data_IF_587930500936
#
_entry.id   IF_587930500936
#
_cell.length_a   1.000
_cell.length_b   1.000
_cell.length_c   1.000
_cell.angle_alpha   90.00
_cell.angle_beta   90.00
_cell.angle_gamma   90.00
#
_symmetry.space_group_name_H-M   'P 1'
#
loop_
_entity.id
_entity.type
_entity.pdbx_description
1 polymer ?
#
# COMPACT_ATOMS: atom_id res chain seq x y z
N UNK A 1 -32.87 15.68 -43.32
CA UNK A 1 -32.09 16.76 -42.00
C UNK A 1 -33.07 16.54 -40.99
N UNK A 2 -34.12 16.78 -41.04
CA UNK A 2 -35.05 16.83 -40.05
C UNK A 2 -34.74 15.10 -39.43
N UNK A 3 -35.17 14.07 -39.81
CA UNK A 3 -35.24 13.05 -39.85
C UNK A 3 -34.26 12.55 -39.22
N UNK A 4 -33.13 12.81 -39.36
CA UNK A 4 -31.94 12.58 -38.86
C UNK A 4 -31.63 12.85 -37.43
N UNK A 5 -31.63 14.23 -36.96
CA UNK A 5 -31.52 15.29 -36.18
C UNK A 5 -33.05 14.60 -34.90
N UNK A 6 -34.20 13.86 -35.24
CA UNK A 6 -35.29 13.44 -34.36
C UNK A 6 -34.97 12.19 -34.15
N UNK A 7 -33.89 11.00 -34.80
CA UNK A 7 -32.88 10.02 -34.34
C UNK A 7 -31.70 10.27 -33.31
N UNK A 8 -31.19 11.03 -33.91
CA UNK A 8 -29.85 11.63 -32.65
C UNK A 8 -30.23 12.68 -31.52
N UNK A 9 -31.75 13.16 -31.08
CA UNK A 9 -31.54 13.48 -30.35
C UNK A 9 -31.75 12.94 -28.80
N UNK A 10 -32.16 12.04 -28.76
CA UNK A 10 -32.30 10.87 -27.49
C UNK A 10 -30.46 9.98 -27.02
N UNK A 11 -29.41 10.81 -28.00
CA UNK A 11 -28.00 10.47 -27.96
C UNK A 11 -27.59 11.40 -27.37
N UNK A 12 -27.75 12.64 -27.20
CA UNK A 12 -27.31 13.99 -26.68
C UNK A 12 -26.68 13.96 -25.32
N UNK A 13 -27.53 13.21 -24.28
CA UNK A 13 -27.08 13.57 -22.89
C UNK A 13 -25.87 12.11 -23.07
N UNK A 14 -26.25 11.37 -23.92
CA UNK A 14 -24.97 10.09 -23.68
C UNK A 14 -23.50 10.74 -24.37
N UNK A 15 -23.65 11.78 -25.42
CA UNK A 15 -22.50 12.28 -26.11
C UNK A 15 -21.93 13.58 -25.17
N UNK A 16 -22.93 13.79 -24.76
CA UNK A 16 -22.56 14.96 -23.75
C UNK A 16 -21.52 14.85 -22.46
N UNK A 17 -22.30 13.27 -21.79
CA UNK A 17 -21.63 13.02 -20.84
C UNK A 17 -20.26 12.31 -21.38
N UNK A 18 -19.81 11.76 -22.21
CA UNK A 18 -18.70 11.48 -22.56
C UNK A 18 -17.53 12.43 -22.99
N UNK A 19 -18.32 13.04 -23.60
CA UNK A 19 -17.45 14.60 -24.00
C UNK A 19 -17.00 15.11 -22.37
N UNK A 20 -17.85 15.59 -21.70
CA UNK A 20 -17.75 16.00 -20.42
C UNK A 20 -16.52 15.68 -19.72
N UNK A 21 -16.37 14.39 -19.79
CA UNK A 21 -15.64 13.31 -18.59
C UNK A 21 -14.09 13.14 -19.46
N UNK A 22 -13.96 13.41 -21.09
CA UNK A 22 -13.02 13.38 -21.57
C UNK A 22 -12.10 14.48 -21.33
N UNK A 23 -12.93 15.20 -21.68
CA UNK A 23 -12.49 17.07 -20.94
C UNK A 23 -11.64 16.42 -19.51
N UNK A 24 -12.54 16.23 -18.24
CA UNK A 24 -12.26 15.86 -17.46
C UNK A 24 -10.92 15.31 -17.22
N UNK A 25 -10.70 13.74 -17.83
CA UNK A 25 -9.44 13.21 -18.13
C UNK A 25 -8.50 14.17 -18.39
N UNK A 26 -8.52 15.05 -19.94
CA UNK A 26 -7.99 15.90 -20.28
C UNK A 26 -7.49 17.10 -19.55
N UNK A 27 -8.09 17.56 -18.52
CA UNK A 27 -7.59 18.63 -17.54
C UNK A 27 -6.68 17.50 -16.21
N UNK A 28 -7.36 16.66 -16.43
CA UNK A 28 -6.96 16.04 -15.30
C UNK A 28 -5.17 15.27 -15.33
N UNK A 29 -5.19 15.08 -16.83
CA UNK A 29 -3.71 14.37 -17.28
C UNK A 29 -2.56 15.99 -17.59
N UNK A 30 -2.92 16.81 -17.73
CA UNK A 30 -2.45 17.81 -18.68
C UNK A 30 -2.07 19.13 -17.21
N UNK A 31 -3.19 19.52 -16.93
CA UNK A 31 -2.83 20.36 -15.88
C UNK A 31 -2.74 19.66 -14.44
N UNK A 32 -3.71 18.84 -13.92
CA UNK A 32 -3.97 18.66 -12.32
C UNK A 32 -2.68 17.65 -12.16
N UNK A 33 -2.01 16.92 -13.08
CA UNK A 33 -0.72 16.54 -12.78
C UNK A 33 0.51 17.08 -12.88
N UNK A 34 0.55 18.11 -13.77
CA UNK A 34 1.93 19.24 -14.03
C UNK A 34 1.31 20.07 -12.65
N UNK A 35 0.26 20.41 -12.01
CA UNK A 35 0.07 21.06 -11.07
C UNK A 35 0.58 20.68 -9.73
N UNK A 36 0.52 19.11 -9.47
CA UNK A 36 0.51 18.65 -8.20
C UNK A 36 2.51 18.30 -8.43
N UNK A 37 2.84 17.74 -9.49
CA UNK A 37 4.28 18.18 -9.41
C UNK A 37 5.01 18.71 -9.44
N UNK A 38 4.74 20.02 -10.02
CA UNK A 38 5.24 21.41 -9.44
C UNK A 38 4.73 22.03 -7.91
N UNK A 39 3.90 21.57 -7.34
CA UNK A 39 3.72 21.86 -5.65
C UNK A 39 4.44 20.89 -5.01
N UNK A 40 4.60 19.63 -5.16
CA UNK A 40 6.11 18.91 -5.17
C UNK A 40 7.39 18.84 -4.78
N UNK A 41 7.59 19.40 -6.55
CA UNK A 41 8.96 20.29 -6.14
C UNK A 41 9.19 21.55 -5.00
N UNK A 42 8.33 22.31 -4.88
CA UNK A 42 8.49 23.38 -3.88
C UNK A 42 8.37 23.18 -2.66
N UNK A 43 7.53 21.73 -2.07
CA UNK A 43 7.87 21.06 -1.25
C UNK A 43 8.80 20.32 -0.61
N UNK A 44 9.65 19.93 -1.50
CA UNK A 44 10.18 18.55 -1.04
C UNK A 44 9.78 17.13 -0.68
N UNK A 45 8.52 17.31 -1.29
CA UNK A 45 7.97 16.00 -0.32
C UNK A 45 8.29 14.66 -1.09
N UNK A 46 9.43 14.10 -1.38
CA UNK A 46 10.48 12.82 -1.39
C UNK A 46 9.33 12.37 -2.74
N UNK A 47 8.17 11.86 -1.32
CA UNK A 47 7.26 10.56 -1.94
C UNK A 47 6.45 11.06 -2.67
N UNK A 48 5.64 12.18 -2.52
CA UNK A 48 4.58 12.74 -3.46
C UNK A 48 4.70 12.32 -5.15
N UNK A 49 6.34 12.30 -5.60
CA UNK A 49 6.54 11.96 -7.29
C UNK A 49 5.97 10.30 -7.03
N UNK A 50 6.49 9.24 -6.09
CA UNK A 50 6.01 8.63 -6.61
C UNK A 50 4.68 7.86 -6.57
N UNK A 51 4.02 8.55 -5.15
CA UNK A 51 2.38 7.85 -5.68
C UNK A 51 1.62 8.92 -6.28
N UNK A 52 1.98 9.77 -7.34
CA UNK A 52 1.79 10.57 -8.50
C UNK A 52 1.42 9.56 -10.22
N UNK A 53 3.33 8.75 -9.68
CA UNK A 53 3.48 7.77 -10.88
C UNK A 53 2.88 6.89 -10.26
N UNK A 54 2.31 6.08 -9.30
CA UNK A 54 1.74 4.92 -8.84
C UNK A 54 0.22 4.70 -9.51
N UNK A 55 -0.22 6.34 -9.45
CA UNK A 55 -1.88 5.94 -9.76
C UNK A 55 -2.47 7.06 -10.80
N UNK A 56 -1.18 7.84 -11.25
CA UNK A 56 -1.49 8.44 -12.52
C UNK A 56 -2.49 7.58 -13.78
N UNK A 57 -1.71 6.35 -13.86
CA UNK A 57 -2.12 4.96 -14.87
C UNK A 57 -3.81 4.74 -14.40
N UNK A 58 -3.63 4.38 -13.21
CA UNK A 58 -5.08 3.64 -13.07
C UNK A 58 -6.18 5.02 -12.61
N UNK A 59 -5.99 6.54 -12.30
CA UNK A 59 -6.76 7.15 -12.14
C UNK A 59 -7.24 7.94 -13.52
N UNK A 60 -6.14 6.91 -14.54
CA UNK A 60 -6.51 7.87 -15.81
C UNK A 60 -8.06 6.84 -16.70
N UNK A 61 -7.27 5.52 -16.16
CA UNK A 61 -8.24 4.48 -16.87
C UNK A 61 -9.82 4.17 -16.22
N UNK A 62 -9.70 4.66 -15.08
CA UNK A 62 -10.83 4.44 -14.03
C UNK A 62 -12.25 6.17 -14.86
N UNK A 63 -11.21 7.25 -14.95
CA UNK A 63 -12.09 8.37 -15.41
C UNK A 63 -12.48 8.23 -16.53
N UNK A 64 -11.83 6.96 -17.66
CA UNK A 64 -12.13 6.87 -19.05
C UNK A 64 -13.59 5.99 -18.68
N UNK A 65 -12.93 4.95 -18.17
CA UNK A 65 -14.10 3.93 -17.47
C UNK A 65 -15.54 4.52 -16.92
N UNK A 66 -15.30 5.34 -16.51
CA UNK A 66 -16.79 6.46 -15.90
C UNK A 66 -17.10 6.87 -16.77
N UNK A 67 -16.60 7.64 -17.96
CA UNK A 67 -17.05 8.41 -18.66
C UNK A 67 -17.57 7.35 -19.30
N UNK A 68 -17.42 6.06 -20.17
CA UNK A 68 -18.07 5.26 -20.87
C UNK A 68 -19.48 4.15 -19.98
N UNK A 69 -19.61 4.48 -18.79
CA UNK A 69 -20.34 4.03 -18.33
C UNK A 69 -21.55 4.74 -17.96
N UNK A 70 -21.30 6.57 -17.65
CA UNK A 70 -22.22 7.22 -17.90
C UNK A 70 -22.63 7.84 -19.29
N UNK A 71 -22.33 7.06 -20.53
CA UNK A 71 -22.68 7.44 -21.80
C UNK A 71 -23.10 6.30 -21.70
N UNK A 72 -23.40 5.33 -21.68
CA UNK A 72 -24.08 3.92 -21.69
C UNK A 72 -25.62 4.39 -21.41
N UNK A 73 -25.51 4.84 -19.40
CA UNK A 73 -26.64 4.48 -18.58
C UNK A 73 -27.86 5.79 -19.50
N UNK A 74 -26.91 6.69 -19.61
CA UNK A 74 -27.37 7.96 -20.60
C UNK A 74 -27.80 8.06 -21.93
N UNK A 75 -27.62 6.86 -22.58
CA UNK A 75 -27.67 6.30 -23.62
C UNK A 75 -28.80 6.07 -23.94
N UNK A 76 -30.03 5.71 -25.11
CA UNK A 76 -31.29 5.26 -25.48
C UNK A 76 -31.13 3.59 -25.02
N UNK A 77 -30.34 2.79 -24.87
CA UNK A 77 -29.96 1.31 -25.24
C UNK A 77 -29.97 1.23 -22.82
N UNK A 78 -29.95 2.47 -22.26
CA UNK A 78 -30.04 2.29 -20.97
C UNK A 78 -31.27 1.39 -20.34
N UNK A 79 -32.22 1.23 -21.15
CA UNK A 79 -33.52 0.39 -21.27
C UNK A 79 -33.33 -0.76 -21.38
N UNK A 80 -32.34 -1.16 -22.37
CA UNK A 80 -32.35 -2.69 -22.53
C UNK A 80 -31.00 -3.25 -21.89
N UNK A 81 -30.43 -2.78 -21.05
CA UNK A 81 -29.23 -3.88 -20.33
C UNK A 81 -29.84 -3.71 -18.77
N UNK A 82 -29.25 -4.41 -17.46
CA UNK A 82 -29.18 -4.54 -16.76
C UNK A 82 -28.62 -3.68 -15.98
N UNK A 83 -29.04 -2.56 -15.24
CA UNK A 83 -27.89 -1.48 -14.40
C UNK A 83 -27.75 -2.17 -13.44
N UNK A 84 -27.92 -3.26 -12.46
CA UNK A 84 -27.50 -3.56 -11.79
C UNK A 84 -26.07 -4.28 -12.11
N UNK A 85 -26.41 -5.26 -13.06
CA UNK A 85 -24.91 -5.73 -13.86
C UNK A 85 -23.87 -4.96 -13.77
N UNK A 86 -24.10 -3.83 -14.45
CA UNK A 86 -23.58 -2.69 -15.47
C UNK A 86 -23.08 -2.05 -13.82
N UNK A 87 -23.50 -1.98 -13.22
CA UNK A 87 -23.00 -1.37 -11.66
C UNK A 87 -22.14 -2.12 -11.14
N UNK A 88 -22.12 -3.32 -11.25
CA UNK A 88 -21.58 -4.25 -10.64
C UNK A 88 -19.71 -4.33 -11.38
N UNK A 89 -20.20 -4.51 -12.65
CA UNK A 89 -18.73 -4.20 -13.41
C UNK A 89 -18.07 -2.90 -13.65
N UNK A 90 -18.96 -1.95 -13.36
CA UNK A 90 -17.90 -0.63 -13.20
C UNK A 90 -17.18 -0.82 -12.29
N UNK A 91 -17.63 -0.78 -11.03
CA UNK A 91 -17.15 -0.91 -9.45
C UNK A 91 -16.28 -2.07 -9.87
N UNK A 92 -16.37 -3.16 -10.20
CA UNK A 92 -15.34 -4.49 -9.92
C UNK A 92 -13.99 -3.93 -10.57
N UNK A 93 -13.86 -3.01 -11.75
CA UNK A 93 -13.29 -2.42 -12.47
C UNK A 93 -12.21 -1.15 -11.67
N UNK A 94 -13.09 -0.57 -11.19
CA UNK A 94 -12.61 0.71 -10.08
C UNK A 94 -12.21 0.37 -9.20
N UNK A 95 -12.49 -0.88 -8.66
CA UNK A 95 -11.64 -1.55 -7.41
C UNK A 95 -10.37 -2.26 -8.00
N UNK A 96 -10.62 -2.86 -8.76
CA UNK A 96 -9.21 -3.44 -9.21
C UNK A 96 -8.21 -2.40 -9.68
N UNK A 97 -8.61 -1.28 -10.33
CA UNK A 97 -7.99 -0.06 -10.52
C UNK A 97 -7.43 0.32 -9.39
N UNK A 98 -8.00 0.38 -8.45
CA UNK A 98 -7.42 1.27 -6.91
C UNK A 98 -6.46 0.29 -6.37
N UNK A 99 -6.80 -1.26 -6.17
CA UNK A 99 -5.63 -1.88 -6.14
C UNK A 99 -4.53 -2.36 -6.90
N UNK A 100 -4.70 -2.10 -8.23
CA UNK A 100 -3.75 -2.05 -9.26
C UNK A 100 -2.70 -0.76 -8.73
N UNK A 101 -3.08 0.94 -8.27
CA UNK A 101 -2.80 1.53 -7.72
C UNK A 101 -1.58 1.56 -6.50
N UNK A 102 -2.29 0.92 -5.72
CA UNK A 102 -1.54 0.23 -4.74
C UNK A 102 -0.81 -0.61 -4.76
N UNK A 103 -0.81 -1.55 -5.77
CA UNK A 103 0.86 -2.57 -6.00
C UNK A 103 1.37 -1.56 -6.97
N UNK A 104 1.31 -0.96 -7.60
CA UNK A 104 2.25 -0.06 -8.52
C UNK A 104 3.09 0.84 -7.57
N UNK A 105 2.17 1.32 -5.97
CA UNK A 105 2.93 2.09 -5.19
C UNK A 105 4.29 1.03 -4.46
N UNK A 106 3.89 0.27 -4.54
CA UNK A 106 5.07 -0.58 -3.94
C UNK A 106 6.28 -1.03 -4.61
N UNK A 107 5.80 -0.73 -5.82
CA UNK A 107 7.76 -0.76 -6.88
C UNK A 107 8.16 0.55 -6.76
N UNK A 108 7.21 1.49 -7.06
CA UNK A 108 7.81 3.05 -7.28
C UNK A 108 8.69 3.26 -5.34
N UNK A 109 7.79 3.00 -4.19
CA UNK A 109 8.47 3.26 -3.26
C UNK A 109 9.77 2.78 -2.88
N UNK A 110 10.00 1.49 -3.75
CA UNK A 110 11.29 0.88 -3.02
C UNK A 110 12.11 1.65 -2.83
N UNK A 111 13.03 2.82 -3.49
CA UNK A 111 14.26 3.39 -2.77
C UNK A 111 13.52 4.12 -1.37
N UNK A 112 12.33 4.66 -1.59
CA UNK A 112 11.87 5.57 -0.33
C UNK A 112 11.48 4.42 1.14
N UNK A 113 11.66 3.56 0.92
CA UNK A 113 11.42 2.63 1.99
C UNK A 113 13.06 2.18 2.75
N UNK A 114 13.86 2.01 1.37
CA UNK A 114 15.49 2.05 1.81
C UNK A 114 16.11 3.46 2.27
N UNK A 115 15.65 4.55 1.95
CA UNK A 115 15.70 6.10 2.83
C UNK A 115 15.13 6.18 4.21
N UNK A 116 14.29 5.47 4.37
CA UNK A 116 13.31 5.74 5.71
C UNK A 116 14.49 4.93 6.26
N UNK A 117 14.52 3.32 6.24
CA UNK A 117 15.44 2.33 7.09
C UNK A 117 17.10 3.30 7.32
N UNK A 118 17.43 3.65 6.23
CA UNK A 118 18.54 4.29 6.43
C UNK A 118 19.08 5.60 7.55
N UNK A 119 17.68 5.86 7.31
CA UNK A 119 17.65 7.23 8.28
C UNK A 119 17.63 7.04 9.21
N UNK A 120 17.35 5.73 9.61
CA UNK A 120 17.31 5.08 11.46
C UNK A 120 18.40 3.96 11.73
N UNK A 121 19.23 4.42 10.50
CA UNK A 121 20.80 3.51 10.73
C UNK A 121 20.76 2.38 10.27
N UNK A 122 19.64 2.07 9.93
CA UNK A 122 19.37 0.24 9.62
C UNK A 122 19.58 -0.02 8.18
N UNK A 123 21.16 -0.11 8.04
CA UNK A 123 21.82 -0.82 6.96
C UNK A 123 20.76 -2.48 6.28
N UNK A 124 20.08 -2.12 5.32
CA UNK A 124 18.86 -2.97 4.97
C UNK A 124 19.52 -3.57 3.39
N UNK A 125 19.73 -5.28 3.64
CA UNK A 125 19.89 -5.73 2.45
C UNK A 125 18.85 -5.35 1.37
N UNK A 126 19.17 -5.44 0.35
CA UNK A 126 18.23 -5.12 -0.89
C UNK A 126 17.28 -6.45 -0.75
N UNK A 127 17.90 -7.56 -0.48
CA UNK A 127 17.21 -8.92 -0.26
C UNK A 127 15.82 -8.75 0.86
N UNK A 128 16.12 -8.35 1.41
CA UNK A 128 14.81 -7.84 2.23
C UNK A 128 13.79 -7.26 2.20
N UNK A 129 14.50 -5.92 1.65
CA UNK A 129 13.27 -5.26 1.11
C UNK A 129 12.55 -5.49 0.21
N UNK A 130 13.14 -6.63 -1.40
CA UNK A 130 12.27 -7.19 -1.94
C UNK A 130 11.48 -8.33 -1.52
N UNK A 131 12.02 -8.84 -0.29
CA UNK A 131 11.28 -10.06 0.18
C UNK A 131 9.54 -9.10 0.82
N UNK A 132 9.72 -8.16 1.71
CA UNK A 132 8.69 -7.22 1.73
C UNK A 132 7.98 -6.52 1.40
N UNK A 133 8.51 -6.31 0.46
CA UNK A 133 7.42 -5.63 -1.19
C UNK A 133 6.88 -6.83 -1.66
N UNK A 134 7.31 -7.95 -1.69
CA UNK A 134 6.30 -8.81 -2.42
C UNK A 134 5.69 -9.79 -1.41
N UNK A 135 5.66 -9.77 -0.03
CA UNK A 135 4.71 -9.84 1.02
C UNK A 135 3.56 -8.70 1.16
N UNK A 136 4.11 -8.06 0.91
CA UNK A 136 2.68 -6.30 0.85
C UNK A 136 2.22 -6.42 -0.62
N UNK A 137 2.79 -6.88 -1.70
CA UNK A 137 2.18 -7.56 -3.37
C UNK A 137 1.53 -8.37 -2.95
N UNK A 138 1.63 -9.45 -2.19
CA UNK A 138 0.80 -10.56 -2.16
C UNK A 138 -0.49 -9.95 -1.10
N UNK A 139 -0.64 -9.66 -0.48
CA UNK A 139 -1.32 -8.79 0.69
C UNK A 139 -2.53 -7.87 -0.29
N UNK A 140 -2.06 -7.11 -1.11
CA UNK A 140 -2.54 -5.87 -1.65
C UNK A 140 -3.63 -7.09 -2.73
N UNK A 141 -2.65 -8.17 -3.20
CA UNK A 141 -3.78 -8.71 -4.51
C UNK A 141 -5.20 -9.99 -3.73
N UNK A 142 -4.35 -10.03 -2.53
CA UNK A 142 -5.35 -11.29 -1.95
C UNK A 142 -6.41 -9.93 -1.37
N UNK A 143 -6.59 -8.94 -0.75
CA UNK A 143 -7.34 -7.76 -0.17
C UNK A 143 -8.50 -7.08 -1.21
N UNK A 144 -7.61 -7.22 -2.64
CA UNK A 144 -8.22 -6.61 -3.96
C UNK A 144 -9.39 -7.99 -4.53
N UNK A 145 -8.99 -9.11 -4.25
CA UNK A 145 -9.40 -10.69 -4.96
C UNK A 145 -11.16 -10.44 -3.98
N UNK A 146 -10.62 -10.62 -2.73
CA UNK A 146 -11.84 -10.71 -1.60
C UNK A 146 -12.68 -9.63 -2.08
N UNK A 147 -12.16 -8.24 -1.79
CA UNK A 147 -13.21 -7.15 -2.54
C UNK A 147 -13.96 -7.24 -3.51
N UNK A 148 -13.44 -7.99 -4.63
CA UNK A 148 -13.67 -8.51 -5.87
C UNK A 148 -15.02 -9.00 -5.86
N UNK A 149 -14.67 -10.21 -5.16
CA UNK A 149 -15.72 -11.84 -5.04
C UNK A 149 -16.72 -11.45 -4.00
N UNK A 150 -16.56 -10.21 -3.41
CA UNK A 150 -17.68 -9.39 -2.24
C UNK A 150 -18.61 -8.88 -3.14
N UNK A 151 -18.31 -8.02 -3.58
CA UNK A 151 -19.21 -7.10 -5.33
C UNK A 151 -19.81 -8.40 -5.91
N UNK A 152 -19.55 -9.33 -6.20
CA UNK A 152 -19.88 -10.34 -6.87
C UNK A 152 -21.19 -11.30 -6.39
N UNK A 153 -21.16 -11.16 -4.84
CA UNK A 153 -22.06 -12.16 -3.71
C UNK A 153 -21.34 -13.43 -3.49
N UNK A 154 -20.07 -13.52 -4.32
CA UNK A 154 -19.45 -15.01 -3.30
C UNK A 154 -18.99 -14.99 -1.80
N UNK A 155 -20.02 -15.88 -1.33
CA UNK A 155 -19.80 -16.21 0.25
C UNK A 155 -18.16 -16.55 0.38
N UNK A 156 -17.34 -15.28 0.70
CA UNK A 156 -15.97 -15.20 1.05
C UNK A 156 -15.27 -15.22 2.43
N UNK A 157 -16.97 -16.26 3.50
CA UNK A 157 -16.27 -16.13 5.06
C UNK A 157 -15.38 -17.32 5.14
N UNK A 158 -15.80 -18.35 4.81
CA UNK A 158 -14.68 -19.93 4.71
C UNK A 158 -13.22 -19.24 4.48
N UNK A 159 -13.28 -18.45 3.48
CA UNK A 159 -11.57 -17.75 3.09
C UNK A 159 -10.66 -16.86 4.14
N UNK A 160 -12.32 -15.82 4.39
CA UNK A 160 -11.71 -15.15 6.05
C UNK A 160 -11.59 -15.65 7.01
N UNK A 161 -11.74 -16.90 7.19
CA UNK A 161 -11.99 -17.33 8.23
C UNK A 161 -10.20 -18.55 8.15
N UNK A 162 -9.83 -19.09 6.94
CA UNK A 162 -8.73 -19.68 6.83
C UNK A 162 -7.82 -18.59 7.04
N UNK A 163 -8.02 -17.47 6.39
CA UNK A 163 -6.94 -16.47 6.43
C UNK A 163 -6.76 -16.02 7.34
N UNK A 164 -7.81 -15.77 8.80
CA UNK A 164 -7.48 -15.60 10.41
C UNK A 164 -6.54 -16.86 10.68
N UNK A 165 -6.76 -17.95 10.81
CA UNK A 165 -6.21 -18.79 11.54
C UNK A 165 -5.08 -19.02 10.70
N UNK A 166 -4.58 -18.52 9.36
CA UNK A 166 -3.06 -18.84 8.91
C UNK A 166 -2.22 -17.60 9.15
N UNK A 167 -3.29 -16.18 9.75
CA UNK A 167 -2.42 -15.02 10.62
C UNK A 167 -2.25 -15.27 11.72
N UNK A 168 -2.84 -15.95 12.74
CA UNK A 168 -2.61 -16.39 13.78
C UNK A 168 -1.25 -16.84 14.12
N UNK A 169 -1.09 -18.18 13.08
CA UNK A 169 -0.47 -18.64 12.77
C UNK A 169 0.97 -18.05 12.75
N UNK A 170 1.54 -17.55 11.39
CA UNK A 170 2.18 -16.54 11.86
C UNK A 170 2.47 -15.36 12.88
N UNK A 171 1.61 -14.88 13.32
CA UNK A 171 1.67 -13.77 14.94
C UNK A 171 2.66 -14.87 15.63
N UNK A 172 1.95 -16.17 16.30
CA UNK A 172 2.77 -17.15 16.84
C UNK A 172 4.27 -17.10 16.23
N UNK A 173 4.58 -17.47 15.52
CA UNK A 173 5.50 -17.44 14.88
C UNK A 173 6.26 -16.37 14.96
N UNK A 174 6.09 -15.37 14.81
CA UNK A 174 6.47 -13.79 14.88
C UNK A 174 6.85 -13.29 15.88
N UNK A 175 5.69 -13.97 17.22
CA UNK A 175 5.85 -13.34 18.65
C UNK A 175 7.17 -12.95 19.22
N UNK A 176 8.32 -13.89 18.92
CA UNK A 176 9.28 -13.46 19.81
C UNK A 176 10.63 -12.52 19.05
N UNK A 177 10.57 -12.65 17.77
CA UNK A 177 10.45 -11.44 16.82
C UNK A 177 10.47 -10.53 17.39
N UNK A 178 9.03 -10.15 16.97
CA UNK A 178 8.57 -8.54 17.88
C UNK A 178 8.86 -8.39 19.38
N UNK A 179 8.79 -9.58 20.01
CA UNK A 179 9.14 -9.15 21.51
C UNK A 179 10.50 -8.12 21.80
N UNK A 180 11.53 -8.80 20.93
CA UNK A 180 12.85 -8.38 20.84
C UNK A 180 12.94 -7.50 20.00
N UNK A 181 11.96 -6.10 19.25
CA UNK A 181 11.63 -5.33 18.56
C UNK A 181 11.17 -4.08 19.64
N UNK A 182 10.31 -4.72 20.37
CA UNK A 182 9.55 -3.79 21.64
C UNK A 182 10.69 -3.92 22.88
N UNK A 183 11.62 -4.76 23.25
CA UNK A 183 12.42 -4.45 24.14
C UNK A 183 13.81 -3.60 24.12
N UNK A 184 14.07 -3.43 22.32
CA UNK A 184 14.41 -2.56 22.17
C UNK A 184 14.12 -1.19 22.14
N UNK A 185 13.25 -1.08 21.86
CA UNK A 185 12.08 0.25 22.04
C UNK A 185 12.20 0.63 23.58
N UNK A 186 11.84 -0.32 24.14
CA UNK A 186 11.98 0.44 25.58
C UNK A 186 13.41 0.60 26.06
N UNK A 187 14.29 0.03 25.76
CA UNK A 187 15.63 -0.02 26.07
C UNK A 187 15.82 1.84 25.49
N UNK A 188 15.81 1.94 24.01
CA UNK A 188 15.90 3.52 23.59
C UNK A 188 15.26 4.46 23.96
N UNK A 189 14.17 4.27 24.36
CA UNK A 189 12.89 5.17 24.91
C UNK A 189 13.51 5.78 26.78
N UNK A 190 13.18 4.56 27.92
CA UNK A 190 13.46 4.59 28.90
C UNK A 190 14.86 5.07 29.31
N UNK A 191 16.02 4.35 28.84
CA UNK A 191 17.29 4.08 28.69
C UNK A 191 17.56 3.53 29.99
N UNK A 192 17.03 2.11 30.55
CA UNK A 192 17.51 1.65 31.90
C UNK A 192 19.22 1.38 31.78
N UNK A 193 19.94 1.37 30.61
CA UNK A 193 21.32 1.36 30.72
C UNK A 193 21.80 2.08 29.87
N UNK A 194 22.75 2.56 29.47
CA UNK A 194 23.76 2.99 28.21
C UNK A 194 24.90 2.41 27.52
N UNK A 195 25.03 2.79 26.96
CA UNK A 195 26.61 2.01 25.97
C UNK A 195 27.27 2.26 26.94
N UNK A 196 28.19 1.53 27.46
CA UNK A 196 29.54 1.94 28.19
C UNK A 196 28.98 1.37 29.70
N UNK A 197 28.05 1.08 30.07
CA UNK A 197 27.53 1.00 31.21
C UNK A 197 27.95 -1.02 31.55
N UNK A 198 27.92 -0.64 32.58
CA UNK A 198 28.05 -2.32 33.47
C UNK A 198 26.82 -2.71 33.69
N UNK A 199 26.07 -4.16 33.16
CA UNK A 199 25.02 -4.97 33.56
C UNK A 199 25.39 -5.95 34.10
N UNK A 200 24.34 -6.62 34.19
CA UNK A 200 23.82 -8.08 34.51
C UNK A 200 22.86 -8.46 34.09
N UNK A 201 22.52 -8.84 33.29
CA UNK A 201 21.21 -9.44 33.04
C UNK A 201 21.71 -11.06 32.10
N UNK A 202 20.29 -11.82 32.36
CA UNK A 202 20.39 -13.65 32.60
C UNK A 202 21.36 -14.46 32.56
N UNK A 203 21.81 -14.00 33.48
CA UNK A 203 23.71 -14.70 33.85
C UNK A 203 24.55 -14.09 33.39
N UNK A 204 24.48 -13.58 32.43
CA UNK A 204 25.94 -12.65 31.55
C UNK A 204 25.26 -11.32 32.38
N UNK A 205 27.17 -10.79 32.88
CA UNK A 205 27.64 -9.80 33.01
C UNK A 205 28.95 -9.25 32.87
N UNK A 206 28.93 -7.78 32.05
CA UNK A 206 29.90 -7.12 31.52
C UNK A 206 29.40 -5.77 31.20
N UNK A 207 30.21 -5.65 29.85
CA UNK A 207 30.16 -3.58 29.55
C UNK A 207 29.26 -3.68 28.68
N UNK A 208 28.31 -2.99 28.30
CA UNK A 208 27.32 -3.05 26.94
C UNK A 208 28.14 -2.49 25.82
N UNK A 209 28.09 -2.90 24.68
CA UNK A 209 28.97 -2.44 23.50
C UNK A 209 28.17 -2.03 22.23
N UNK A 210 27.10 -2.95 22.32
CA UNK A 210 25.91 -1.86 21.63
C UNK A 210 24.71 -2.49 21.68
N UNK A 211 23.47 -2.09 21.40
CA UNK A 211 22.33 -1.65 21.56
C UNK A 211 21.94 -1.95 19.53
N UNK A 212 21.84 -3.10 19.48
CA UNK A 212 20.96 -3.30 17.84
C UNK A 212 19.56 -3.62 17.85
N UNK A 213 18.61 -3.47 16.61
CA UNK A 213 17.45 -3.77 16.77
C UNK A 213 16.81 -5.15 17.26
N UNK A 214 17.67 -6.13 17.64
CA UNK A 214 16.97 -7.14 18.01
C UNK A 214 17.59 -7.82 19.57
N UNK A 215 18.70 -7.36 19.40
CA UNK A 215 19.37 -7.91 20.68
C UNK A 215 20.67 -6.66 21.11
N UNK A 216 21.30 -7.08 22.12
CA UNK A 216 22.13 -6.04 22.58
C UNK A 216 23.54 -6.93 23.14
N UNK A 217 24.86 -6.14 22.46
CA UNK A 217 25.94 -6.98 22.70
C UNK A 217 26.75 -6.54 23.74
N UNK A 218 27.15 -7.37 24.76
CA UNK A 218 27.84 -7.23 25.93
C UNK A 218 29.43 -7.96 25.93
N UNK A 219 30.06 -7.22 26.12
CA UNK A 219 31.79 -7.69 26.41
C UNK A 219 31.77 -7.74 28.29
N UNK A 220 31.94 -9.07 28.03
CA UNK A 220 32.37 -10.33 29.35
C UNK A 220 33.75 -9.60 29.54
N UNK A 221 34.04 -9.81 30.99
CA UNK A 221 35.38 -10.08 31.69
C UNK A 221 36.34 -10.81 31.13
N UNK A 222 35.90 -11.68 30.30
CA UNK A 222 36.88 -13.02 29.34
C UNK A 222 37.24 -12.24 28.07
N UNK A 223 36.67 -11.02 27.54
CA UNK A 223 36.43 -10.53 26.55
C UNK A 223 35.78 -10.84 25.22
N UNK A 224 34.89 -12.33 25.59
CA UNK A 224 34.00 -12.71 24.94
C UNK A 224 32.61 -11.07 24.54
N UNK A 225 32.53 -11.21 23.55
CA UNK A 225 31.09 -10.77 22.86
C UNK A 225 29.77 -11.56 22.74
N UNK A 226 28.83 -11.64 24.07
CA UNK A 226 27.67 -11.99 23.81
C UNK A 226 27.22 -11.12 23.45
N UNK A 227 26.00 -11.67 23.05
CA UNK A 227 24.59 -11.45 22.27
C UNK A 227 22.70 -12.18 22.87
N UNK A 228 22.98 -10.75 23.49
CA UNK A 228 21.61 -11.33 24.34
C UNK A 228 19.87 -10.90 24.02
N UNK A 229 18.51 -10.79 23.44
CA UNK A 229 17.99 -10.72 22.56
C UNK A 229 17.72 -9.68 23.63
N UNK A 230 16.94 -8.95 23.20
CA UNK A 230 16.44 -7.29 24.06
C UNK A 230 14.84 -7.81 24.57
N UNK A 231 14.43 -9.01 24.42
CA UNK A 231 13.16 -9.33 24.95
C UNK A 231 13.58 -9.65 26.45
N UNK A 232 14.78 -9.94 26.75
CA UNK A 232 15.27 -10.72 28.12
C UNK A 232 15.74 -9.53 29.41
N UNK A 233 16.56 -8.34 28.66
CA UNK A 233 16.71 -7.56 29.05
C UNK A 233 15.62 -6.32 29.61
#
# INVERSE_FOLDING_TARGET
>A
MNDILLTLKPWYPSISAFLFFTVVRYIYKNFFIRLLRRLNNKVSFSYGEDFLNAFETPINIALFIIAFYAAINLSPLASMHDVSFTDRILRTIIVTNFFWGLYNLIDTTHGVFFDLLERFGIQTDEAIANILATVFRMIIIMLGFVTVAREWNYDISAFIASLSIGSLAVAFAAKDALANVFGSMIILLDKPFKIGDWIKANGIEGIVESVSFRSTCIRTFPQELVYIPNSLL
#
